data_IF_311154125598
#
_entry.id   IF_311154125598
#
_cell.length_a   1.000
_cell.length_b   1.000
_cell.length_c   1.000
_cell.angle_alpha   90.00
_cell.angle_beta   90.00
_cell.angle_gamma   90.00
#
_symmetry.space_group_name_H-M   'P 1'
#
loop_
_entity.id
_entity.type
_entity.pdbx_description
1 polymer ?
#
# COMPACT_ATOMS: atom_id res chain seq x y z
N UNK A 1 -1.25 -39.51 7.69
CA UNK A 1 -0.64 -38.10 7.06
C UNK A 1 0.84 -38.75 7.13
N UNK A 2 1.37 -38.55 5.66
CA UNK A 2 2.77 -38.86 5.27
C UNK A 2 3.92 -37.84 6.20
N UNK A 3 3.93 -37.42 7.29
CA UNK A 3 4.85 -37.71 7.82
C UNK A 3 5.11 -35.89 8.09
N UNK A 4 3.90 -35.42 7.88
CA UNK A 4 4.55 -33.83 8.46
C UNK A 4 3.27 -34.03 10.07
N UNK A 5 3.94 -33.22 11.23
CA UNK A 5 3.56 -33.24 12.05
C UNK A 5 2.25 -31.85 12.43
N UNK A 6 2.35 -31.03 11.21
CA UNK A 6 1.26 -30.17 11.50
C UNK A 6 1.22 -29.18 9.95
N UNK A 7 0.02 -28.36 9.93
CA UNK A 7 -0.18 -27.39 8.35
C UNK A 7 1.05 -26.70 7.99
N UNK A 8 2.01 -26.09 9.12
CA UNK A 8 2.86 -25.20 9.44
C UNK A 8 4.02 -25.94 8.50
N UNK A 9 4.09 -27.44 8.86
CA UNK A 9 5.49 -27.94 8.55
C UNK A 9 5.07 -28.63 7.08
N UNK A 10 3.97 -28.63 6.51
CA UNK A 10 3.71 -29.41 5.38
C UNK A 10 3.22 -27.98 4.18
N UNK A 11 2.87 -26.72 4.92
CA UNK A 11 3.46 -25.80 3.96
C UNK A 11 4.87 -25.17 3.83
N UNK A 12 5.67 -24.99 4.53
CA UNK A 12 7.05 -24.40 4.42
C UNK A 12 7.56 -25.61 3.96
N UNK A 13 7.46 -26.70 4.10
CA UNK A 13 7.74 -27.76 2.99
C UNK A 13 7.51 -27.48 1.39
N UNK A 14 6.16 -27.56 1.31
CA UNK A 14 5.85 -26.90 -0.16
C UNK A 14 6.09 -25.77 -0.83
N UNK A 15 6.64 -24.54 0.12
CA UNK A 15 6.71 -23.56 -0.64
C UNK A 15 8.46 -23.43 -0.85
N UNK A 16 9.25 -24.35 0.26
CA UNK A 16 10.52 -24.55 -0.20
C UNK A 16 10.87 -25.21 -1.53
N UNK A 17 9.99 -26.65 -1.62
CA UNK A 17 9.84 -27.41 -2.91
C UNK A 17 9.68 -26.37 -4.23
N UNK A 18 8.63 -25.70 -3.92
CA UNK A 18 7.93 -24.79 -5.48
C UNK A 18 8.91 -23.48 -5.69
N UNK A 19 9.91 -22.93 -4.44
CA UNK A 19 9.94 -21.91 -4.60
C UNK A 19 10.46 -21.14 -6.18
N UNK A 20 11.19 -22.45 -7.03
CA UNK A 20 11.70 -22.47 -8.37
C UNK A 20 10.55 -22.33 -9.25
N UNK A 21 9.25 -22.36 -8.84
CA UNK A 21 8.45 -22.63 -9.75
C UNK A 21 7.09 -22.32 -8.88
N UNK A 22 7.54 -20.66 -8.67
CA UNK A 22 6.05 -19.65 -8.23
C UNK A 22 4.48 -20.17 -8.30
N UNK A 23 4.77 -20.11 -9.64
CA UNK A 23 2.74 -20.03 -10.48
C UNK A 23 2.47 -21.94 -9.85
N UNK A 24 3.20 -22.22 -9.30
CA UNK A 24 3.23 -24.20 -9.60
C UNK A 24 2.68 -23.75 -8.07
N UNK A 25 3.12 -23.96 -7.05
CA UNK A 25 2.59 -24.03 -5.91
C UNK A 25 1.03 -23.55 -5.43
N UNK A 26 0.64 -22.60 -6.36
CA UNK A 26 -0.66 -22.23 -6.11
C UNK A 26 -1.57 -23.17 -6.44
N UNK A 27 -1.12 -23.13 -8.05
CA UNK A 27 -2.14 -24.32 -8.79
C UNK A 27 -2.08 -25.73 -8.56
N UNK A 28 -1.02 -26.25 -7.65
CA UNK A 28 -1.33 -27.36 -6.84
C UNK A 28 -2.36 -27.56 -5.74
N UNK A 29 -2.30 -26.16 -5.17
CA UNK A 29 -3.72 -26.19 -4.54
C UNK A 29 -4.54 -26.13 -4.51
N UNK A 30 -5.05 -25.72 -5.74
CA UNK A 30 -6.47 -25.61 -6.12
C UNK A 30 -7.82 -26.59 -6.14
N UNK A 31 -7.23 -27.52 -5.91
CA UNK A 31 -8.10 -28.78 -6.05
C UNK A 31 -7.79 -29.67 -4.41
N UNK A 32 -6.75 -28.69 -3.20
CA UNK A 32 -6.87 -29.23 -2.00
C UNK A 32 -7.58 -28.28 -0.84
N UNK A 33 -8.03 -28.38 0.20
CA UNK A 33 -8.29 -27.73 0.85
C UNK A 33 -7.43 -27.13 1.82
N UNK A 34 -6.05 -28.43 1.78
CA UNK A 34 -5.00 -27.68 2.85
C UNK A 34 -4.19 -28.12 2.34
N UNK A 35 -2.48 -27.91 2.62
CA UNK A 35 -1.41 -28.25 2.62
C UNK A 35 -1.52 -29.76 2.31
N UNK A 36 -1.49 -30.10 3.86
CA UNK A 36 -1.38 -31.44 4.32
C UNK A 36 -2.49 -32.85 3.48
N UNK A 37 -3.64 -32.16 3.60
CA UNK A 37 -4.51 -32.83 1.89
C UNK A 37 -3.78 -32.90 0.89
N UNK A 38 -3.11 -32.30 0.24
CA UNK A 38 -2.55 -32.23 -0.74
C UNK A 38 -1.39 -33.29 -0.85
N UNK A 39 -0.62 -33.10 0.22
CA UNK A 39 0.84 -34.50 0.69
C UNK A 39 -0.45 -35.91 0.93
N UNK A 40 -1.32 -35.65 1.62
CA UNK A 40 -2.07 -37.13 1.78
C UNK A 40 -2.41 -37.93 0.55
N UNK A 41 -3.03 -37.24 -0.80
CA UNK A 41 -3.65 -37.76 -1.71
C UNK A 41 -3.26 -37.33 -3.19
N UNK A 42 -2.35 -36.66 -3.03
CA UNK A 42 -1.10 -36.49 -4.34
C UNK A 42 -0.85 -37.24 -5.22
N UNK A 43 -1.17 -37.61 -6.40
CA UNK A 43 -0.56 -38.86 -6.95
C UNK A 43 0.17 -37.84 -8.14
N UNK A 44 1.28 -38.45 -8.23
CA UNK A 44 2.31 -37.99 -9.45
C UNK A 44 1.81 -37.62 -10.43
N UNK A 45 1.46 -38.54 -10.85
CA UNK A 45 0.43 -39.00 -12.70
C UNK A 45 -0.56 -38.52 -12.79
N UNK A 46 -1.33 -37.55 -12.32
CA UNK A 46 -2.82 -36.57 -12.03
C UNK A 46 -1.89 -34.90 -12.45
N UNK A 47 -0.76 -34.15 -12.22
CA UNK A 47 -0.53 -33.19 -12.68
C UNK A 47 0.74 -33.47 -13.10
N UNK A 48 0.90 -32.70 -14.33
CA UNK A 48 1.69 -32.36 -15.39
C UNK A 48 2.58 -31.72 -14.18
N UNK A 49 3.89 -32.36 -14.08
CA UNK A 49 5.12 -31.41 -12.97
C UNK A 49 6.33 -31.52 -13.53
N UNK A 50 7.60 -30.34 -13.42
CA UNK A 50 8.85 -30.84 -13.88
C UNK A 50 9.31 -32.09 -13.06
N UNK A 51 10.13 -32.70 -13.71
CA UNK A 51 10.37 -33.83 -13.47
C UNK A 51 10.87 -33.94 -11.97
N UNK A 52 11.54 -32.96 -11.74
CA UNK A 52 12.72 -32.49 -10.70
C UNK A 52 12.06 -32.21 -9.62
N UNK A 53 10.46 -31.51 -9.80
CA UNK A 53 9.84 -31.35 -8.54
C UNK A 53 9.12 -32.34 -8.62
N UNK A 54 8.57 -33.15 -9.27
CA UNK A 54 7.94 -34.78 -9.05
C UNK A 54 8.78 -35.61 -8.10
N UNK A 55 10.13 -35.59 -8.89
CA UNK A 55 10.85 -36.56 -7.60
C UNK A 55 11.16 -35.73 -6.30
N UNK A 56 11.09 -34.66 -6.11
CA UNK A 56 11.04 -34.01 -4.78
C UNK A 56 9.94 -33.83 -3.51
N UNK A 57 8.69 -33.54 -4.99
CA UNK A 57 7.70 -34.20 -3.63
C UNK A 57 7.19 -35.51 -3.11
N UNK A 58 8.24 -36.51 -4.30
CA UNK A 58 8.18 -37.92 -3.49
C UNK A 58 9.00 -38.22 -2.27
N UNK A 59 10.18 -37.69 -1.95
CA UNK A 59 10.98 -37.55 -1.12
C UNK A 59 11.40 -36.18 0.00
N UNK A 60 10.02 -36.03 0.23
CA UNK A 60 10.12 -34.42 1.32
C UNK A 60 10.40 -34.77 2.44
N UNK A 61 10.95 -35.35 3.20
CA UNK A 61 11.76 -35.60 4.41
C UNK A 61 12.86 -35.79 4.24
N UNK A 62 13.54 -35.37 3.44
CA UNK A 62 15.43 -35.43 3.35
C UNK A 62 15.98 -35.01 4.99
N UNK A 63 17.31 -35.30 5.29
CA UNK A 63 17.32 -34.23 6.32
C UNK A 63 17.73 -32.97 6.31
N UNK A 64 17.92 -32.61 5.15
CA UNK A 64 18.33 -31.34 5.01
C UNK A 64 16.69 -30.34 5.01
N UNK A 65 15.88 -31.02 4.65
CA UNK A 65 14.24 -30.02 4.40
C UNK A 65 14.30 -30.24 5.78
N UNK A 66 14.00 -30.92 6.80
CA UNK A 66 13.77 -31.31 8.15
C UNK A 66 14.29 -30.08 8.80
N UNK A 67 15.49 -30.06 8.78
CA UNK A 67 16.41 -28.88 9.16
C UNK A 67 16.09 -27.73 9.11
N UNK A 68 15.80 -27.39 7.61
CA UNK A 68 15.11 -26.13 7.55
C UNK A 68 13.93 -25.69 7.87
N UNK A 69 13.36 -26.64 8.09
CA UNK A 69 11.78 -26.87 8.23
C UNK A 69 11.88 -25.91 9.69
N UNK A 70 12.33 -26.98 10.72
CA UNK A 70 12.81 -26.81 11.78
C UNK A 70 12.96 -25.54 12.73
N UNK A 71 14.35 -24.64 11.67
CA UNK A 71 14.77 -23.40 11.91
C UNK A 71 14.04 -22.63 11.74
N UNK A 72 12.64 -22.67 10.78
CA UNK A 72 11.97 -21.82 10.32
C UNK A 72 10.38 -21.61 10.95
N UNK A 73 10.51 -22.83 11.89
CA UNK A 73 9.84 -23.25 13.24
C UNK A 73 9.90 -22.37 14.32
N UNK A 74 11.26 -22.31 14.98
CA UNK A 74 11.70 -21.72 15.77
C UNK A 74 11.64 -20.22 15.56
N UNK A 75 12.03 -19.61 14.58
CA UNK A 75 11.86 -18.49 14.03
C UNK A 75 10.29 -18.06 13.97
N UNK A 76 9.63 -18.98 13.62
CA UNK A 76 7.98 -18.44 14.16
C UNK A 76 7.91 -18.49 15.60
N UNK A 77 8.15 -19.25 15.80
CA UNK A 77 7.66 -19.10 17.82
C UNK A 77 8.60 -17.86 17.91
N UNK A 78 9.49 -16.88 17.74
CA UNK A 78 9.93 -15.61 18.39
C UNK A 78 8.61 -14.52 18.60
N UNK A 79 8.68 -13.60 19.26
CA UNK A 79 7.39 -12.57 19.30
C UNK A 79 7.25 -11.85 17.75
N UNK A 80 5.82 -11.39 17.51
CA UNK A 80 6.03 -10.71 16.42
C UNK A 80 6.35 -11.49 14.96
N UNK A 81 6.49 -12.52 15.08
CA UNK A 81 6.62 -13.59 13.61
C UNK A 81 5.79 -14.37 13.34
N UNK A 82 5.27 -14.72 12.35
CA UNK A 82 4.22 -15.32 11.67
C UNK A 82 4.59 -15.58 10.74
N UNK A 83 3.24 -17.47 10.07
CA UNK A 83 3.67 -17.23 8.66
C UNK A 83 2.44 -17.69 8.42
N UNK A 84 1.54 -16.78 7.42
CA UNK A 84 0.32 -16.35 6.99
C UNK A 84 -0.01 -17.39 5.44
N UNK A 85 -0.56 -18.29 6.14
CA UNK A 85 -1.24 -19.24 4.49
C UNK A 85 -2.06 -18.56 3.84
N UNK A 86 -2.27 -18.93 2.22
CA UNK A 86 -3.12 -18.83 1.49
C UNK A 86 -4.62 -18.79 2.16
N UNK A 87 -4.49 -20.27 2.67
CA UNK A 87 -6.05 -20.84 3.26
C UNK A 87 -6.10 -19.93 4.72
N UNK A 88 -5.64 -19.20 5.47
CA UNK A 88 -5.90 -18.35 6.27
C UNK A 88 -6.98 -17.51 6.03
N UNK A 89 -8.04 -16.67 6.67
CA UNK A 89 -8.27 -15.63 7.11
C UNK A 89 -8.07 -14.73 6.21
N UNK A 90 -7.25 -14.43 7.41
CA UNK A 90 -6.28 -12.94 7.45
C UNK A 90 -5.70 -12.61 6.52
N UNK A 91 -5.19 -14.31 5.12
CA UNK A 91 -4.29 -13.34 4.15
C UNK A 91 -4.99 -12.33 3.33
N UNK A 92 -4.23 -11.75 2.74
CA UNK A 92 -4.74 -10.52 1.77
C UNK A 92 -5.58 -10.49 0.91
N UNK A 93 -6.50 -10.07 0.87
CA UNK A 93 -7.32 -9.93 0.29
C UNK A 93 -7.16 -10.18 -1.26
N UNK A 94 -6.83 -8.70 -1.21
CA UNK A 94 -5.95 -7.90 -2.49
C UNK A 94 -4.74 -8.96 -3.33
N UNK A 95 -4.25 -9.49 -2.86
CA UNK A 95 -3.48 -10.29 -2.81
C UNK A 95 -3.20 -11.82 -3.13
N UNK A 96 -4.69 -12.39 -2.65
CA UNK A 96 -5.25 -13.73 -3.22
C UNK A 96 -5.81 -13.39 -4.83
N UNK A 97 -6.25 -12.07 -5.30
CA UNK A 97 -6.51 -12.10 -6.51
C UNK A 97 -5.60 -11.73 -7.50
N UNK A 98 -4.20 -11.59 -8.00
CA UNK A 98 -3.37 -11.45 -8.54
C UNK A 98 -3.21 -13.15 -9.29
N UNK A 99 -2.67 -13.12 -9.94
CA UNK A 99 -2.82 -14.64 -10.95
C UNK A 99 -1.85 -15.24 -10.34
N UNK A 100 -0.41 -15.04 -9.53
CA UNK A 100 0.60 -16.04 -8.71
C UNK A 100 0.51 -15.32 -7.14
N UNK A 101 -0.70 -15.38 -6.49
CA UNK A 101 -0.14 -15.54 -5.24
C UNK A 101 0.21 -16.37 -4.32
N UNK A 102 1.07 -16.00 -3.66
CA UNK A 102 2.16 -16.69 -2.59
C UNK A 102 1.43 -17.59 -1.54
N UNK A 103 1.88 -18.60 -1.90
CA UNK A 103 1.34 -19.50 -0.94
C UNK A 103 1.84 -19.70 0.50
N UNK A 104 2.29 -18.64 1.12
CA UNK A 104 2.51 -17.94 2.37
C UNK A 104 3.84 -17.14 2.56
N UNK A 105 3.11 -16.18 3.33
CA UNK A 105 4.01 -15.10 3.87
C UNK A 105 4.53 -14.99 4.77
N UNK A 106 5.91 -15.30 5.33
CA UNK A 106 6.80 -15.05 6.36
C UNK A 106 6.71 -13.63 6.87
N UNK A 107 6.41 -13.58 8.10
CA UNK A 107 5.84 -11.87 8.09
C UNK A 107 6.50 -11.52 9.69
N UNK A 108 6.91 -10.77 9.67
CA UNK A 108 7.46 -9.75 11.20
C UNK A 108 7.21 -8.50 11.58
N UNK A 109 6.79 -8.35 12.32
CA UNK A 109 5.22 -7.23 12.73
C UNK A 109 4.20 -7.44 13.00
N UNK A 110 3.40 -6.44 12.97
CA UNK A 110 2.17 -6.13 12.73
C UNK A 110 1.13 -6.76 11.94
N UNK A 111 0.64 -7.81 11.84
CA UNK A 111 0.26 -8.51 10.67
C UNK A 111 -1.07 -7.72 10.16
N UNK A 112 -1.29 -6.91 11.21
CA UNK A 112 -3.08 -6.80 10.77
C UNK A 112 -2.83 -5.55 9.62
N UNK A 113 -1.88 -4.79 9.56
CA UNK A 113 -1.87 -4.12 8.21
C UNK A 113 -1.79 -4.71 6.92
N UNK A 114 -1.39 -5.45 6.93
CA UNK A 114 -2.07 -6.84 5.63
C UNK A 114 -3.24 -6.45 4.75
N UNK A 115 -4.19 -5.87 5.63
CA UNK A 115 -5.33 -5.85 5.16
C UNK A 115 -6.51 -4.69 5.33
N UNK A 116 -5.49 -3.53 5.86
CA UNK A 116 -5.36 -2.24 5.72
C UNK A 116 -5.20 -1.68 4.15
N UNK A 117 -5.16 -0.37 4.44
CA UNK A 117 -5.88 0.40 2.66
C UNK A 117 -4.59 0.70 2.59
N UNK A 118 -3.92 0.23 1.34
CA UNK A 118 -2.52 0.78 0.87
C UNK A 118 -1.96 0.87 0.17
N UNK A 119 -1.17 1.76 -0.28
CA UNK A 119 -0.67 2.17 -1.67
C UNK A 119 1.03 2.06 -1.63
N UNK A 120 1.08 1.47 -2.78
CA UNK A 120 3.09 1.29 -2.97
C UNK A 120 3.24 2.41 -3.26
N UNK A 121 4.49 2.54 -2.94
CA UNK A 121 5.26 3.90 -3.48
C UNK A 121 6.85 3.51 -3.68
N UNK A 122 7.10 3.36 -5.45
CA UNK A 122 8.32 2.75 -6.01
C UNK A 122 8.74 3.94 -6.78
N UNK A 123 9.98 3.81 -7.00
CA UNK A 123 10.97 4.73 -8.06
C UNK A 123 12.58 4.21 -7.88
N UNK A 124 12.74 5.24 -8.62
CA UNK A 124 14.74 5.37 -8.86
C UNK A 124 15.14 4.39 -7.44
N UNK A 125 16.28 3.37 -7.88
CA UNK A 125 17.32 3.42 -6.62
C UNK A 125 18.30 4.55 -6.35
N UNK A 126 18.59 5.40 -7.28
CA UNK A 126 19.43 6.31 -7.64
C UNK A 126 18.94 7.83 -7.94
N UNK A 127 17.64 8.41 -6.71
CA UNK A 127 17.20 9.52 -7.00
C UNK A 127 17.75 10.69 -7.23
N UNK A 128 17.03 11.54 -7.67
CA UNK A 128 17.12 12.75 -6.92
C UNK A 128 16.89 13.30 -5.54
N UNK A 129 17.46 14.37 -5.30
CA UNK A 129 17.49 14.85 -3.79
C UNK A 129 15.70 15.19 -3.94
N UNK A 130 15.26 15.70 -5.27
CA UNK A 130 13.77 16.21 -5.00
C UNK A 130 12.61 15.00 -4.82
N UNK A 131 13.28 13.62 -5.58
CA UNK A 131 12.50 12.79 -5.90
C UNK A 131 12.54 11.89 -4.48
N UNK A 132 13.49 12.05 -3.92
CA UNK A 132 13.50 11.43 -2.36
C UNK A 132 12.57 12.43 -1.61
N UNK A 133 12.79 14.24 -1.66
CA UNK A 133 11.86 14.45 -0.82
C UNK A 133 10.50 14.60 -1.40
N UNK A 134 9.97 14.14 -2.14
CA UNK A 134 8.80 13.70 -3.16
C UNK A 134 8.27 12.80 -2.26
N UNK A 135 8.70 11.51 -2.69
CA UNK A 135 8.46 10.45 -2.08
C UNK A 135 8.11 10.30 -0.21
N UNK A 136 8.91 11.11 0.48
CA UNK A 136 9.19 10.98 1.77
C UNK A 136 7.65 11.95 2.04
N UNK A 137 7.28 13.27 1.37
CA UNK A 137 6.23 13.94 1.63
C UNK A 137 4.46 12.82 1.40
N UNK A 138 4.65 12.15 0.00
CA UNK A 138 3.44 12.10 -0.13
C UNK A 138 3.93 10.47 1.09
N UNK A 139 4.58 10.05 1.46
CA UNK A 139 4.64 8.64 2.63
C UNK A 139 4.22 9.22 3.44
N UNK A 140 4.58 10.74 3.88
CA UNK A 140 3.79 10.85 5.28
C UNK A 140 2.29 11.49 5.27
N UNK A 141 1.73 12.18 4.33
CA UNK A 141 0.82 12.95 3.89
C UNK A 141 -0.53 11.55 3.90
N UNK A 142 0.01 10.45 2.89
CA UNK A 142 -1.23 9.41 3.04
C UNK A 142 -1.01 8.62 4.26
N UNK A 143 0.16 8.66 5.28
CA UNK A 143 0.28 7.93 6.17
C UNK A 143 -0.55 8.46 7.50
N UNK A 144 -1.06 10.51 7.32
CA UNK A 144 -1.74 11.02 7.97
C UNK A 144 -3.24 9.95 7.96
N UNK A 145 -3.51 9.64 6.67
CA UNK A 145 -4.66 9.75 6.33
C UNK A 145 -5.10 8.26 6.55
N UNK A 146 -4.34 7.46 7.36
CA UNK A 146 -4.51 5.97 7.71
C UNK A 146 -4.09 5.03 6.54
N UNK A 147 -3.86 5.48 5.54
CA UNK A 147 -3.53 4.78 4.65
C UNK A 147 -1.60 3.78 4.55
N UNK A 148 -1.31 2.45 4.88
CA UNK A 148 -0.58 2.26 4.69
C UNK A 148 0.44 2.55 3.67
N UNK A 149 1.75 2.49 4.02
CA UNK A 149 2.74 2.36 2.53
C UNK A 149 3.34 1.13 2.17
N UNK A 150 3.12 0.50 1.48
CA UNK A 150 3.93 -0.50 1.06
C UNK A 150 5.13 -0.12 -0.06
N UNK A 151 6.20 -0.81 0.01
CA UNK A 151 7.91 -0.53 -0.68
C UNK A 151 8.22 -2.18 -0.82
N UNK A 152 9.57 -2.06 -1.01
CA UNK A 152 10.52 -3.14 -1.28
C UNK A 152 11.98 -2.63 -0.48
N UNK A 153 11.61 -1.47 0.16
CA UNK A 153 13.14 -0.98 1.01
C UNK A 153 14.35 -1.42 0.23
N UNK A 154 13.85 -1.34 -0.50
CA UNK A 154 15.34 -1.01 -2.05
C UNK A 154 15.46 0.53 -1.72
N UNK A 155 17.10 0.67 -1.99
CA UNK A 155 17.80 2.17 -1.82
C UNK A 155 16.59 3.49 -2.81
N UNK A 156 17.31 4.36 -2.37
CA UNK A 156 16.03 5.60 -2.73
C UNK A 156 14.92 5.78 -2.48
N UNK A 157 13.96 5.59 -3.59
CA UNK A 157 12.46 6.27 -3.12
C UNK A 157 11.99 5.00 -2.27
N UNK A 158 12.44 4.07 -2.15
CA UNK A 158 11.63 2.85 -1.53
C UNK A 158 12.03 3.28 0.30
N UNK A 159 13.05 3.39 0.55
CA UNK A 159 13.58 3.89 1.31
C UNK A 159 13.28 5.18 1.94
N UNK A 160 13.00 6.06 1.35
CA UNK A 160 12.69 7.39 1.54
C UNK A 160 10.73 7.37 1.81
N UNK A 161 10.01 6.81 1.48
CA UNK A 161 8.79 5.98 1.35
C UNK A 161 8.73 5.13 2.38
N UNK A 162 9.47 4.65 3.30
CA UNK A 162 9.32 4.23 4.53
C UNK A 162 9.43 5.46 5.41
N UNK A 163 10.81 5.93 5.45
CA UNK A 163 10.86 7.08 6.21
C UNK A 163 10.02 7.88 6.28
N UNK A 164 9.50 8.18 5.48
CA UNK A 164 8.63 9.32 5.16
C UNK A 164 7.02 8.63 6.16
N UNK A 165 6.78 7.51 5.76
CA UNK A 165 5.53 6.84 7.11
C UNK A 165 5.86 6.77 8.25
N UNK A 166 7.13 6.62 8.56
CA UNK A 166 7.80 6.32 9.86
C UNK A 166 7.86 7.40 11.12
N UNK A 167 7.39 8.82 10.26
CA UNK A 167 7.56 10.21 10.82
C UNK A 167 6.52 10.27 11.30
N UNK A 168 5.10 10.02 10.58
CA UNK A 168 3.63 9.83 11.09
C UNK A 168 3.03 8.75 12.24
N UNK A 169 2.40 8.09 11.52
CA UNK A 169 1.38 6.67 12.20
C UNK A 169 2.86 5.50 12.26
N UNK A 170 3.39 5.33 11.67
CA UNK A 170 4.76 4.50 11.80
C UNK A 170 4.02 3.46 11.11
N UNK A 171 3.26 3.09 10.08
CA UNK A 171 2.33 2.23 9.40
C UNK A 171 3.13 1.64 8.05
N UNK A 172 3.70 0.90 7.65
CA UNK A 172 4.33 0.37 6.39
C UNK A 172 4.84 -0.88 6.36
N UNK A 173 5.03 -1.10 5.39
CA UNK A 173 4.97 -2.39 4.73
C UNK A 173 6.05 -2.92 4.05
N UNK A 174 6.75 -3.42 4.52
CA UNK A 174 8.32 -3.72 3.52
C UNK A 174 8.54 -4.97 3.18
N UNK A 175 8.32 -5.29 1.49
CA UNK A 175 8.08 -6.30 1.09
C UNK A 175 9.66 -6.80 1.09
N UNK A 176 9.76 -8.30 0.84
CA UNK A 176 11.41 -8.48 1.06
C UNK A 176 11.74 -9.15 0.05
N UNK A 177 13.01 -9.47 -1.20
CA UNK A 177 13.20 -10.18 -2.16
C UNK A 177 14.17 -11.04 -1.42
N UNK A 178 14.14 -11.69 -0.42
CA UNK A 178 14.97 -12.15 0.18
C UNK A 178 14.64 -13.20 1.34
N UNK A 179 14.79 -14.27 2.13
CA UNK A 179 13.96 -14.32 3.26
C UNK A 179 13.61 -13.41 4.48
N UNK A 180 12.73 -13.50 4.98
CA UNK A 180 12.71 -12.50 6.03
C UNK A 180 13.50 -12.37 7.66
N UNK A 181 14.56 -12.98 7.68
CA UNK A 181 16.09 -13.15 8.54
C UNK A 181 17.29 -12.44 8.03
N UNK A 182 16.68 -11.85 6.64
CA UNK A 182 18.25 -10.98 5.51
C UNK A 182 17.52 -9.52 4.94
N UNK A 183 18.35 -9.09 5.99
CA UNK A 183 17.71 -7.80 5.48
C UNK A 183 19.22 -7.06 4.42
N UNK A 184 18.39 -6.58 2.98
CA UNK A 184 18.82 -6.27 2.24
C UNK A 184 18.38 -4.71 1.66
N UNK A 185 19.18 -3.97 1.17
CA UNK A 185 19.91 -3.40 1.62
C UNK A 185 20.82 -3.96 2.68
N UNK A 186 21.98 -4.11 3.40
CA UNK A 186 22.47 -4.17 4.58
C UNK A 186 22.79 -2.86 5.23
N UNK A 187 22.49 -1.74 4.35
CA UNK A 187 22.41 -0.15 5.19
C UNK A 187 21.45 0.07 5.48
N UNK A 188 20.63 -0.67 5.07
CA UNK A 188 18.67 -0.46 5.73
C UNK A 188 18.28 -1.04 7.03
N UNK A 189 19.68 -1.61 7.72
CA UNK A 189 19.09 -2.75 8.89
C UNK A 189 18.43 -1.18 9.91
N UNK A 190 19.11 -0.27 10.36
CA UNK A 190 18.20 0.10 10.90
C UNK A 190 16.93 0.99 10.63
N UNK A 191 16.54 1.02 9.35
CA UNK A 191 15.18 1.49 9.00
C UNK A 191 14.67 0.04 9.09
N UNK A 192 15.23 -0.90 8.38
CA UNK A 192 14.20 -2.16 8.55
C UNK A 192 13.77 -2.84 9.69
N UNK A 193 14.21 -2.31 11.32
CA UNK A 193 14.56 -2.78 12.07
C UNK A 193 13.47 -1.33 12.87
N UNK A 194 13.01 -0.87 12.26
CA UNK A 194 11.75 0.46 12.49
C UNK A 194 10.64 0.14 11.85
N UNK A 195 11.02 -0.48 11.04
CA UNK A 195 9.88 -1.14 10.17
C UNK A 195 8.96 -2.31 10.58
N UNK A 196 10.25 -3.02 11.76
CA UNK A 196 9.58 -4.33 12.39
C UNK A 196 8.79 -4.00 13.27
N UNK A 197 8.59 -2.80 13.87
CA UNK A 197 8.62 -2.50 14.96
C UNK A 197 7.50 -1.64 14.91
N UNK A 198 7.35 -0.99 13.99
CA UNK A 198 5.72 -0.07 14.02
C UNK A 198 5.00 -0.67 12.80
N UNK A 199 5.62 -1.21 11.87
CA UNK A 199 4.65 -1.74 11.00
C UNK A 199 4.95 -3.31 10.89
N UNK A 200 5.56 -3.91 9.69
CA UNK A 200 5.80 -5.13 9.19
C UNK A 200 6.87 -5.33 8.14
N UNK A 201 7.35 -6.53 8.34
CA UNK A 201 8.53 -6.90 7.07
C UNK A 201 7.74 -8.26 6.39
N UNK A 202 7.38 -8.29 5.46
CA UNK A 202 7.05 -9.70 4.58
C UNK A 202 8.20 -10.25 3.80
N UNK A 203 7.55 -11.61 3.57
CA UNK A 203 8.53 -11.94 2.58
C UNK A 203 7.75 -13.50 1.91
N UNK A 204 7.46 -13.64 1.04
CA UNK A 204 7.03 -15.04 -0.01
C UNK A 204 8.33 -15.91 0.38
N UNK A 205 9.63 -16.05 0.39
CA UNK A 205 11.04 -16.51 0.33
C UNK A 205 11.08 -17.30 1.85
N UNK A 206 11.20 -18.46 1.54
CA UNK A 206 11.50 -19.16 2.89
C UNK A 206 12.89 -18.24 3.56
N UNK A 207 13.05 -18.57 5.30
CA UNK A 207 14.37 -18.18 5.43
C UNK A 207 15.18 -18.58 5.03
N UNK A 208 16.41 -18.01 5.20
CA UNK A 208 18.17 -18.23 4.84
C UNK A 208 18.01 -17.90 3.19
N UNK A 209 16.96 -17.63 2.19
CA UNK A 209 16.79 -17.54 0.95
C UNK A 209 17.60 -16.13 0.37
N UNK A 210 18.72 -16.22 0.10
CA UNK A 210 19.80 -15.56 0.09
C UNK A 210 19.63 -14.19 -0.93
N UNK A 211 19.86 -12.83 -1.44
CA UNK A 211 19.62 -12.47 -2.28
C UNK A 211 20.02 -12.63 -3.58
N UNK A 212 18.82 -12.68 -4.35
CA UNK A 212 19.10 -13.27 -5.79
C UNK A 212 18.40 -11.97 -6.92
N UNK A 213 19.08 -11.96 -8.06
CA UNK A 213 18.38 -10.80 -9.06
C UNK A 213 17.07 -10.90 -9.42
N UNK A 214 17.01 -12.47 -9.90
CA UNK A 214 15.92 -12.62 -10.18
C UNK A 214 14.26 -12.82 -9.00
N UNK A 215 14.75 -12.93 -8.24
CA UNK A 215 13.42 -12.34 -6.70
C UNK A 215 13.00 -11.15 -6.62
N UNK A 216 13.73 -10.42 -7.34
CA UNK A 216 13.49 -8.54 -6.94
C UNK A 216 12.25 -8.49 -7.87
N UNK A 217 11.97 -8.66 -9.52
CA UNK A 217 11.47 -8.88 -10.14
C UNK A 217 10.09 -9.30 -9.73
N UNK A 218 9.83 -10.92 -9.12
CA UNK A 218 8.96 -11.80 -8.51
C UNK A 218 7.89 -11.15 -7.41
N UNK A 219 9.15 -9.99 -6.09
CA UNK A 219 9.03 -9.52 -5.05
C UNK A 219 8.02 -8.76 -5.75
N UNK A 220 8.20 -7.61 -6.69
CA UNK A 220 7.71 -6.45 -6.85
C UNK A 220 6.20 -6.91 -7.52
N UNK A 221 5.50 -7.97 -7.66
CA UNK A 221 4.50 -8.25 -7.88
C UNK A 221 3.55 -8.41 -6.10
N UNK A 222 4.21 -8.60 -5.17
CA UNK A 222 3.75 -8.39 -4.06
C UNK A 222 2.92 -7.23 -3.53
N UNK A 223 4.29 -6.45 -3.83
CA UNK A 223 4.40 -5.00 -3.84
C UNK A 223 2.88 -4.00 -4.13
N UNK A 224 2.86 -4.70 -5.30
CA UNK A 224 1.53 -3.77 -6.55
C UNK A 224 0.12 -4.61 -5.48
N UNK A 225 0.44 -6.14 -5.63
CA UNK A 225 -0.78 -6.57 -5.21
C UNK A 225 -1.34 -6.63 -3.93
N UNK A 226 -0.51 -6.08 -2.73
CA UNK A 226 -1.25 -5.62 -1.84
C UNK A 226 -1.78 -4.43 -1.58
N UNK A 227 -1.44 -3.75 -2.70
CA UNK A 227 -2.20 -2.06 -2.41
C UNK A 227 -3.40 -1.53 -3.88
N UNK A 228 -3.93 -0.51 -3.43
CA UNK A 228 -5.23 -0.21 -3.97
C UNK A 228 -4.82 0.70 -5.56
N UNK A 229 -3.12 0.83 -5.22
CA UNK A 229 -2.29 1.79 -6.60
C UNK A 229 -0.83 1.90 -6.18
N UNK A 230 -0.50 2.33 -6.94
CA UNK A 230 1.37 2.05 -6.97
C UNK A 230 1.67 3.89 -7.45
N UNK A 231 2.26 4.12 -6.92
CA UNK A 231 3.03 5.77 -7.26
C UNK A 231 3.78 5.55 -7.19
N UNK A 232 4.62 5.92 -8.74
CA UNK A 232 6.08 6.31 -9.14
C UNK A 232 6.30 7.22 -9.60
N UNK A 233 7.14 7.70 -8.37
CA UNK A 233 7.71 8.76 -7.86
C UNK A 233 8.85 9.51 -9.38
N UNK A 234 9.85 8.39 -9.09
CA UNK A 234 11.35 8.48 -10.41
C UNK A 234 11.47 7.51 -11.02
N UNK A 235 11.52 7.39 -12.31
CA UNK A 235 12.04 5.95 -13.43
C UNK A 235 12.77 6.54 -14.54
N UNK A 236 14.13 5.95 -14.23
CA UNK A 236 14.43 6.07 -16.25
C UNK A 236 13.72 4.93 -17.06
N UNK A 237 14.07 4.88 -17.75
CA UNK A 237 13.24 4.06 -19.40
C UNK A 237 13.23 2.76 -19.33
N UNK A 238 14.08 2.43 -18.50
CA UNK A 238 14.72 0.62 -18.09
C UNK A 238 14.42 0.56 -16.75
N UNK A 239 13.67 1.12 -15.94
CA UNK A 239 13.65 0.85 -14.66
C UNK A 239 13.52 -0.29 -13.77
N UNK A 240 13.50 -0.77 -13.09
CA UNK A 240 12.80 -1.94 -11.84
C UNK A 240 11.45 -1.62 -11.59
N UNK A 241 11.15 0.03 -11.47
CA UNK A 241 9.78 0.34 -11.20
C UNK A 241 8.76 0.75 -12.11
N UNK A 242 8.86 0.93 -13.33
CA UNK A 242 8.29 0.65 -14.41
C UNK A 242 7.50 -1.27 -14.43
N UNK A 243 8.44 -1.82 -13.97
CA UNK A 243 7.90 -2.99 -13.92
C UNK A 243 7.33 -3.16 -12.76
N UNK A 244 7.19 -2.77 -12.02
CA UNK A 244 6.32 -2.32 -10.62
C UNK A 244 4.76 -1.88 -11.56
N UNK A 245 4.84 -1.05 -12.06
CA UNK A 245 3.92 -0.11 -12.93
C UNK A 245 3.08 -0.86 -13.60
N UNK A 246 3.77 -1.84 -14.30
CA UNK A 246 2.73 -2.23 -15.24
C UNK A 246 2.51 -3.78 -14.72
N UNK A 247 3.04 -4.24 -13.23
CA UNK A 247 2.19 -5.28 -12.68
C UNK A 247 1.15 -5.19 -11.82
N UNK A 248 1.22 -3.84 -11.69
CA UNK A 248 0.53 -2.97 -10.81
C UNK A 248 -1.26 -3.15 -12.07
N UNK A 249 -0.95 -2.69 -12.96
CA UNK A 249 -2.16 -2.44 -14.31
C UNK A 249 -2.58 -4.16 -14.83
N UNK A 250 -1.70 -5.15 -14.78
CA UNK A 250 -1.73 -6.17 -14.83
C UNK A 250 -2.75 -6.73 -13.59
N UNK A 251 -2.71 -6.07 -12.71
CA UNK A 251 -3.51 -7.09 -11.31
C UNK A 251 -4.45 -5.82 -11.25
N UNK A 252 -4.65 -5.15 -12.11
CA UNK A 252 -6.53 -4.07 -11.77
C UNK A 252 -6.00 -2.98 -10.57
N UNK A 253 -4.92 -2.52 -10.81
CA UNK A 253 -5.09 -1.62 -9.99
C UNK A 253 -3.95 -0.16 -10.50
N UNK A 254 -4.60 0.91 -9.71
CA UNK A 254 -3.98 2.17 -10.15
C UNK A 254 -3.18 2.71 -10.03
N UNK A 255 -2.59 3.11 -11.08
CA UNK A 255 -1.10 3.91 -11.31
C UNK A 255 -1.03 5.26 -11.73
N UNK A 256 -0.27 5.62 -10.36
CA UNK A 256 -0.27 6.97 -10.43
C UNK A 256 1.24 7.51 -10.82
N UNK A 257 1.90 8.54 -11.41
CA UNK A 257 3.25 9.09 -11.50
C UNK A 257 2.81 10.59 -11.72
N UNK A 258 4.10 10.74 -11.20
CA UNK A 258 4.44 12.16 -10.56
C UNK A 258 5.74 12.49 -11.84
N UNK A 259 5.08 13.64 -11.61
CA UNK A 259 5.92 14.38 -13.36
C UNK A 259 6.84 15.12 -12.74
N UNK A 260 7.55 15.55 -13.85
CA UNK A 260 8.95 16.06 -13.30
C UNK A 260 10.07 16.41 -14.72
N UNK A 261 10.71 17.14 -14.86
CA UNK A 261 11.48 18.25 -15.95
C UNK A 261 11.80 17.06 -17.35
N UNK A 262 11.47 17.88 -18.38
CA UNK A 262 11.73 16.98 -19.24
C UNK A 262 13.19 16.58 -20.00
N UNK A 263 14.09 17.42 -18.73
CA UNK A 263 15.51 17.11 -19.53
C UNK A 263 15.76 16.49 -18.37
N UNK A 264 14.99 15.65 -17.62
CA UNK A 264 15.52 14.72 -16.13
C UNK A 264 15.51 13.22 -16.96
N UNK A 265 16.57 12.89 -17.24
CA UNK A 265 16.59 11.13 -17.25
C UNK A 265 15.71 10.36 -16.21
N UNK A 266 15.37 10.95 -15.21
CA UNK A 266 14.32 10.14 -14.57
C UNK A 266 12.92 10.48 -14.18
N UNK A 267 12.79 11.47 -15.26
CA UNK A 267 11.16 11.81 -15.30
C UNK A 267 10.92 11.21 -16.57
N UNK A 268 11.72 10.25 -17.31
CA UNK A 268 11.12 9.82 -18.95
C UNK A 268 10.21 8.66 -18.66
N UNK A 269 10.49 7.63 -17.45
CA UNK A 269 9.48 6.74 -17.23
C UNK A 269 8.73 7.37 -16.90
N UNK A 270 8.28 7.93 -15.50
CA UNK A 270 6.66 8.88 -15.13
C UNK A 270 6.35 9.09 -16.31
N UNK A 271 6.58 10.17 -17.67
CA UNK A 271 6.20 11.04 -18.28
C UNK A 271 5.64 9.52 -19.89
N UNK A 272 6.20 8.50 -19.61
CA UNK A 272 5.74 7.47 -20.58
C UNK A 272 4.32 6.71 -20.00
N UNK A 273 4.36 6.74 -19.00
CA UNK A 273 3.05 5.51 -17.49
C UNK A 273 2.44 6.51 -18.06
N UNK A 274 2.27 8.14 -17.83
CA UNK A 274 1.51 9.63 -17.83
C UNK A 274 0.84 9.43 -19.39
N UNK A 275 1.75 8.96 -20.46
CA UNK A 275 1.43 8.74 -21.86
C UNK A 275 0.29 7.69 -22.14
N UNK A 276 0.70 6.08 -21.05
CA UNK A 276 0.05 5.26 -21.47
C UNK A 276 -1.15 5.36 -20.45
N UNK A 277 -1.26 6.08 -19.70
CA UNK A 277 -2.80 6.43 -19.15
C UNK A 277 -3.23 6.51 -17.50
N UNK A 278 -1.64 6.21 -16.75
CA UNK A 278 -1.61 6.48 -15.63
C UNK A 278 -2.11 8.04 -15.53
N UNK A 279 -2.38 8.00 -13.73
CA UNK A 279 -2.99 9.46 -13.35
C UNK A 279 -1.82 10.31 -12.90
N UNK A 280 -1.80 11.38 -14.24
CA UNK A 280 -0.68 12.32 -13.12
C UNK A 280 -1.25 12.92 -11.97
N UNK A 281 0.09 12.63 -11.10
CA UNK A 281 -0.40 12.67 -9.65
C UNK A 281 0.97 14.25 -9.28
N UNK A 282 0.72 15.18 -8.45
CA UNK A 282 1.02 16.37 -7.94
C UNK A 282 0.77 16.55 -6.80
N UNK A 283 -0.57 15.87 -5.91
CA UNK A 283 -0.64 15.87 -4.61
C UNK A 283 -1.28 14.56 -4.13
N UNK A 284 -1.43 13.88 -3.10
CA UNK A 284 -2.19 13.39 -2.28
C UNK A 284 -3.93 12.93 -2.58
N UNK A 285 -4.48 14.21 -2.68
CA UNK A 285 -5.39 14.41 -3.39
C UNK A 285 -5.66 13.94 -5.28
N UNK A 286 -5.15 13.93 -5.86
CA UNK A 286 -4.80 12.81 -7.23
C UNK A 286 -4.88 11.75 -7.05
N UNK A 287 -4.50 11.11 -5.93
CA UNK A 287 -4.36 9.62 -5.41
C UNK A 287 -5.81 9.43 -4.57
N UNK A 288 -6.28 10.25 -3.63
CA UNK A 288 -7.44 9.81 -3.19
C UNK A 288 -8.93 9.79 -4.12
N UNK A 289 -8.71 10.67 -5.28
CA UNK A 289 -9.63 10.57 -6.23
C UNK A 289 -10.10 9.36 -7.19
N UNK A 290 -9.24 8.52 -6.97
CA UNK A 290 -9.11 7.26 -7.97
C UNK A 290 -9.25 6.15 -6.53
N UNK A 291 -9.05 6.54 -5.53
CA UNK A 291 -9.30 5.02 -4.87
C UNK A 291 -10.94 5.29 -3.99
N UNK A 292 -11.43 3.92 -3.83
CA UNK A 292 -12.69 3.61 -3.63
C UNK A 292 -12.73 3.84 -1.75
N UNK A 293 -13.85 4.55 -1.92
CA UNK A 293 -13.95 4.97 -0.26
C UNK A 293 -13.77 6.52 0.49
N UNK A 294 -13.03 7.00 -0.66
CA UNK A 294 -12.60 8.10 -0.05
C UNK A 294 -12.88 9.41 -0.72
N UNK A 295 -13.43 10.23 -0.03
CA UNK A 295 -13.86 11.55 -0.34
C UNK A 295 -13.16 12.56 0.11
N UNK A 296 -12.82 13.35 -1.33
CA UNK A 296 -11.99 14.29 -1.32
C UNK A 296 -13.12 15.22 -0.82
N UNK A 297 -13.13 15.71 0.89
CA UNK A 297 -13.61 16.88 1.46
C UNK A 297 -12.60 17.85 0.93
N UNK A 298 -13.19 19.31 -0.48
CA UNK A 298 -12.55 20.33 -0.91
C UNK A 298 -11.42 20.62 0.73
N UNK A 299 -10.58 20.90 0.70
CA UNK A 299 -9.29 21.33 1.92
C UNK A 299 -10.51 22.27 2.59
N UNK A 300 -10.87 22.34 4.04
CA UNK A 300 -11.11 23.11 4.67
C UNK A 300 -10.01 23.81 4.86
N UNK A 301 -10.22 24.98 4.32
CA UNK A 301 -9.16 26.17 4.41
C UNK A 301 -8.48 26.54 5.57
N UNK A 302 -7.78 25.43 6.03
CA UNK A 302 -7.11 25.66 7.41
C UNK A 302 -6.01 26.51 7.61
N UNK A 303 -6.76 27.63 6.46
CA UNK A 303 -5.78 29.27 6.68
C UNK A 303 -7.11 29.51 6.83
N UNK A 304 -8.40 29.84 6.66
CA UNK A 304 -9.54 30.58 6.48
C UNK A 304 -10.29 30.01 7.98
N UNK A 305 -9.63 31.04 9.12
CA UNK A 305 -10.79 31.40 10.04
C UNK A 305 -11.09 32.54 9.22
N UNK A 306 -12.83 32.05 9.35
CA UNK A 306 -13.70 32.97 8.72
C UNK A 306 -12.90 34.41 9.29
N UNK A 307 -12.64 35.02 8.06
CA UNK A 307 -12.43 36.44 8.29
C UNK A 307 -12.77 37.39 9.45
N UNK A 308 -12.93 37.85 10.58
CA UNK A 308 -13.42 38.65 11.51
C UNK A 308 -14.83 39.08 10.93
N UNK A 309 -15.58 39.34 9.83
CA UNK A 309 -16.13 39.85 9.23
C UNK A 309 -17.29 38.80 8.89
N UNK A 310 -16.58 37.62 8.02
CA UNK A 310 -17.53 36.06 8.23
C UNK A 310 -18.26 35.54 9.33
N UNK A 311 -16.98 35.57 10.35
CA UNK A 311 -17.48 35.13 11.96
C UNK A 311 -18.37 36.16 12.81
N UNK A 312 -18.27 37.22 12.34
CA UNK A 312 -19.62 38.37 13.04
C UNK A 312 -21.08 37.88 11.86
N UNK A 313 -21.05 37.92 10.89
CA UNK A 313 -22.06 37.28 10.00
C UNK A 313 -22.56 36.13 10.58
N UNK A 314 -22.19 35.22 10.41
CA UNK A 314 -22.37 33.68 11.01
C UNK A 314 -23.35 33.42 12.92
N UNK A 315 -22.30 34.46 13.45
CA UNK A 315 -22.60 34.93 14.74
C UNK A 315 -24.35 35.28 14.90
N UNK A 316 -24.66 36.37 14.09
CA UNK A 316 -25.79 37.18 13.97
C UNK A 316 -27.21 36.21 13.06
N UNK A 317 -26.55 35.42 12.38
CA UNK A 317 -27.47 34.88 11.59
C UNK A 317 -28.02 32.84 12.78
N UNK A 318 -29.35 33.18 12.65
CA UNK A 318 -29.99 31.89 12.69
C UNK A 318 -31.14 31.39 12.31
N UNK A 319 -32.31 30.38 13.03
CA UNK A 319 -33.13 29.70 12.11
C UNK A 319 -34.17 30.82 11.69
N UNK A 320 -33.96 32.01 12.12
CA UNK A 320 -34.82 32.98 11.28
C UNK A 320 -34.51 33.53 9.98
N UNK A 321 -34.72 34.26 9.19
CA UNK A 321 -34.25 34.56 7.88
C UNK A 321 -33.97 36.23 8.49
N UNK A 322 -33.08 36.50 8.02
CA UNK A 322 -32.33 37.75 8.41
C UNK A 322 -32.01 38.35 6.99
N UNK A 323 -32.42 39.96 6.87
CA UNK A 323 -32.14 40.26 5.63
C UNK A 323 -30.96 40.77 5.01
N UNK A 324 -30.13 41.52 4.13
CA UNK A 324 -29.21 41.85 3.84
C UNK A 324 -28.52 43.38 4.53
N UNK A 325 -29.75 43.84 5.09
CA UNK A 325 -30.14 45.69 4.91
C UNK A 325 -29.89 45.35 6.59
N UNK A 326 -30.83 44.51 7.15
CA UNK A 326 -30.81 44.17 8.50
C UNK A 326 -28.74 43.89 9.23
N UNK A 327 -28.34 42.52 8.64
CA UNK A 327 -27.04 41.92 8.51
C UNK A 327 -25.67 43.29 8.74
N UNK A 328 -26.34 44.33 7.35
CA UNK A 328 -25.66 45.58 7.33
C UNK A 328 -25.32 46.59 9.09
N UNK A 329 -26.81 46.66 9.10
CA UNK A 329 -26.73 47.18 10.38
C UNK A 329 -26.33 46.92 11.71
N UNK A 330 -26.66 45.61 11.65
CA UNK A 330 -25.87 44.68 13.12
C UNK A 330 -24.55 44.87 13.24
N UNK A 331 -23.88 44.37 11.78
CA UNK A 331 -22.83 44.02 11.95
C UNK A 331 -21.55 45.32 11.80
N UNK A 332 -22.11 46.46 10.91
CA UNK A 332 -21.31 47.22 10.78
C UNK A 332 -20.85 47.07 9.26
N UNK A 333 -20.89 46.15 8.09
CA UNK A 333 -20.04 45.48 7.39
C UNK A 333 -20.60 47.06 6.21
N UNK A 334 -20.14 47.09 5.35
CA UNK A 334 -20.61 47.87 4.03
C UNK A 334 -21.07 46.94 2.84
N UNK A 335 -22.28 47.38 2.73
CA UNK A 335 -23.53 47.00 2.13
C UNK A 335 -23.04 45.70 0.95
N UNK A 336 -21.68 46.77 -0.01
CA UNK A 336 -21.66 46.01 -0.87
C UNK A 336 -20.08 44.88 -0.95
N UNK A 337 -19.69 45.13 0.29
CA UNK A 337 -18.73 43.96 1.00
C UNK A 337 -19.49 42.79 1.58
N UNK A 338 -20.66 42.80 2.50
CA UNK A 338 -21.44 41.89 2.84
C UNK A 338 -22.09 41.20 2.25
N UNK A 339 -22.71 41.71 0.43
CA UNK A 339 -23.06 41.25 -0.38
C UNK A 339 -22.39 39.73 -0.75
N UNK A 340 -21.29 40.45 -1.29
CA UNK A 340 -19.70 39.44 -1.49
C UNK A 340 -19.22 38.40 -0.63
N UNK A 341 -19.64 38.90 0.81
CA UNK A 341 -19.18 37.99 2.12
C UNK A 341 -20.73 36.64 2.28
N UNK A 342 -21.87 37.12 1.70
CA UNK A 342 -23.04 36.29 2.21
C UNK A 342 -22.83 35.66 0.81
N UNK A 343 -22.44 35.82 -0.76
CA UNK A 343 -22.47 35.24 -1.71
C UNK A 343 -21.20 34.16 -1.22
N UNK A 344 -20.08 34.25 -0.90
CA UNK A 344 -19.32 33.71 -0.25
C UNK A 344 -19.69 32.28 0.12
N UNK A 345 -20.62 32.75 1.51
CA UNK A 345 -20.40 31.82 2.74
C UNK A 345 -21.81 31.14 2.27
N UNK A 346 -22.67 31.18 0.82
CA UNK A 346 -23.62 30.65 0.19
C UNK A 346 -23.37 29.40 -0.25
N UNK A 347 -21.97 29.81 -0.87
CA UNK A 347 -21.22 28.95 -2.00
C UNK A 347 -20.52 27.82 -0.92
N UNK A 348 -20.48 28.48 0.04
CA UNK A 348 -19.71 27.92 1.32
C UNK A 348 -20.16 26.73 1.90
N UNK A 349 -21.45 26.61 1.69
CA UNK A 349 -22.47 25.89 2.22
C UNK A 349 -22.65 26.36 3.62
N UNK A 350 -22.52 27.35 4.16
CA UNK A 350 -22.52 27.72 5.56
C UNK A 350 -24.05 28.44 5.67
N UNK A 351 -24.69 28.97 4.81
CA UNK A 351 -25.95 29.98 4.89
C UNK A 351 -26.72 29.60 3.44
N UNK A 352 -27.95 29.57 3.72
CA UNK A 352 -29.35 29.27 2.71
C UNK A 352 -29.45 30.69 2.58
N UNK A 353 -29.56 31.31 1.08
CA UNK A 353 -30.83 32.23 0.96
C UNK A 353 -32.20 31.29 0.59
N UNK A 354 -33.17 32.81 1.12
CA UNK A 354 -34.55 32.32 1.15
C UNK A 354 -35.33 33.88 0.80
N UNK A 355 -36.67 33.54 0.54
CA UNK A 355 -37.32 34.51 0.09
C UNK A 355 -37.72 35.71 1.71
N UNK A 356 -36.75 35.46 2.43
CA UNK A 356 -36.61 36.86 3.70
C UNK A 356 -35.20 36.96 4.14
N UNK A 357 -34.25 36.52 3.62
CA UNK A 357 -33.19 36.63 3.92
C UNK A 357 -32.57 35.56 3.92
N UNK A 358 -31.10 35.26 4.53
CA UNK A 358 -30.25 34.28 4.98
C UNK A 358 -30.69 33.55 6.34
N UNK A 359 -30.51 32.17 5.99
CA UNK A 359 -30.27 31.35 7.68
C UNK A 359 -28.95 30.83 7.48
N UNK A 360 -28.80 29.89 8.50
CA UNK A 360 -27.96 29.03 8.78
C UNK A 360 -27.77 27.83 7.65
N UNK A 361 -27.43 26.83 7.32
CA UNK A 361 -27.65 26.24 6.76
C UNK A 361 -27.65 24.77 7.63
N UNK A 362 -28.67 23.97 8.01
CA UNK A 362 -28.43 22.84 8.71
C UNK A 362 -27.96 21.88 8.08
N UNK A 363 -26.70 21.55 9.47
CA UNK A 363 -25.77 20.66 8.98
C UNK A 363 -27.01 19.27 9.42
N UNK A 364 -26.83 18.02 8.27
CA UNK A 364 -27.11 16.94 8.60
C UNK A 364 -26.34 16.21 9.47
N UNK A 365 -26.71 16.18 10.85
CA UNK A 365 -25.71 15.35 11.43
C UNK A 365 -25.92 13.91 10.76
N UNK A 366 -24.93 13.01 10.10
CA UNK A 366 -24.39 11.96 9.78
C UNK A 366 -25.01 10.96 10.84
#
# INVERSE_FOLDING_TARGET
>A
MRGFESEDHALIALNRLTQAYSRLGTKLLQRFDSVSHFFAEYQPDEIELPPRLKDQLHLPHTDVIKREIEADLKWLDLPGHSLISIFDQRYPALLKEIDDPPLCLYASGNRDLLNRDQVAIVGSRKPTQLGLKIAKQFASELSRLGIVITSGLAYGIDASAHTGALQESGETIAVMGCGCDLIYPRSHERLAMRVGEKGIIVSEFPLRTRVQKRNFPQRNRLVTGLSLGTLVVEAAVKSGSLVSAYLALDQNREVYAVPGSIFSTQSVGCHQLIRDGAKLTESVSDILEELPGYVILPPDSADDEPSSEKRKILEQLSASPISPDELHEITGIPINQLVSLLINLEIEDHIVGNQGGYVLAKRKSS
#
